data_IF_114741432726
#
_entry.id   IF_114741432726
#
_cell.length_a   1.000
_cell.length_b   1.000
_cell.length_c   1.000
_cell.angle_alpha   90.00
_cell.angle_beta   90.00
_cell.angle_gamma   90.00
#
_symmetry.space_group_name_H-M   'P 1'
#
loop_
_entity.id
_entity.type
_entity.pdbx_description
1 polymer ?
#
# COMPACT_ATOMS: atom_id res chain seq x y z
N UNK A 1 21.68 1.51 -42.56
CA UNK A 1 20.61 1.40 -42.72
C UNK A 1 19.51 2.17 -41.26
N UNK A 2 19.15 3.21 -40.97
CA UNK A 2 18.27 3.96 -40.39
C UNK A 2 17.32 2.64 -39.24
N UNK A 3 17.49 3.15 -37.72
CA UNK A 3 16.65 2.85 -36.83
C UNK A 3 15.41 3.55 -36.82
N UNK A 4 14.36 2.75 -37.84
CA UNK A 4 12.87 3.61 -37.50
C UNK A 4 12.18 3.08 -36.69
N UNK A 5 12.21 3.35 -35.49
CA UNK A 5 10.91 3.73 -34.44
C UNK A 5 11.08 3.93 -33.47
N UNK A 6 11.00 5.41 -33.84
CA UNK A 6 10.65 6.85 -32.91
C UNK A 6 8.80 6.45 -32.89
N UNK A 7 8.68 5.51 -32.00
CA UNK A 7 6.87 5.09 -31.73
C UNK A 7 7.28 5.79 -30.43
N UNK A 8 8.09 6.67 -30.46
CA UNK A 8 7.77 7.78 -29.04
C UNK A 8 6.35 7.73 -28.41
N UNK A 9 6.10 6.52 -27.11
CA UNK A 9 4.80 7.02 -25.99
C UNK A 9 4.71 8.18 -26.08
N UNK A 10 3.39 8.49 -26.44
CA UNK A 10 2.97 10.15 -26.70
C UNK A 10 1.64 9.86 -25.62
N UNK A 11 1.52 10.64 -24.58
CA UNK A 11 0.78 10.42 -23.46
C UNK A 11 -0.44 11.19 -24.20
N UNK A 12 -1.18 10.86 -24.60
CA UNK A 12 -2.53 11.08 -24.98
C UNK A 12 -3.82 11.32 -24.23
N UNK A 13 -4.15 12.32 -23.19
CA UNK A 13 -5.32 12.27 -22.01
C UNK A 13 -6.38 12.39 -22.51
N UNK A 14 -6.81 12.20 -23.74
CA UNK A 14 -7.93 12.17 -24.53
C UNK A 14 -8.07 10.78 -25.07
N UNK A 15 -7.76 9.92 -24.90
CA UNK A 15 -7.48 8.28 -25.37
C UNK A 15 -8.57 7.62 -23.96
N UNK A 16 -8.63 8.80 -23.03
CA UNK A 16 -9.26 7.78 -21.62
C UNK A 16 -10.58 8.67 -21.42
N UNK A 17 -12.07 8.42 -21.17
CA UNK A 17 -12.94 8.56 -20.34
C UNK A 17 -12.97 9.10 -18.78
N UNK A 18 -13.69 9.55 -18.62
CA UNK A 18 -13.86 10.15 -17.38
C UNK A 18 -13.65 9.02 -15.77
N UNK A 19 -14.18 7.71 -16.35
CA UNK A 19 -13.39 6.48 -15.51
C UNK A 19 -11.80 5.95 -15.79
N UNK A 20 -11.42 6.74 -16.66
CA UNK A 20 -10.09 6.00 -16.96
C UNK A 20 -10.18 4.97 -17.84
N UNK A 21 -10.54 4.53 -18.19
CA UNK A 21 -11.01 3.86 -19.17
C UNK A 21 -10.11 4.48 -20.68
N UNK A 22 -9.85 2.98 -21.57
CA UNK A 22 -9.10 3.26 -22.53
C UNK A 22 -10.80 3.49 -23.89
N UNK A 23 -10.77 4.44 -24.22
CA UNK A 23 -12.14 4.80 -25.55
C UNK A 23 -11.58 4.16 -26.43
N UNK A 24 -12.44 3.18 -27.05
CA UNK A 24 -12.43 2.43 -28.09
C UNK A 24 -12.80 3.40 -29.18
N UNK A 25 -11.41 3.35 -30.00
CA UNK A 25 -11.64 4.59 -31.52
C UNK A 25 -13.04 4.32 -31.76
N UNK A 26 -13.92 5.18 -31.73
CA UNK A 26 -15.28 4.54 -33.15
C UNK A 26 -15.17 4.97 -33.67
N UNK A 27 -14.82 3.74 -34.56
CA UNK A 27 -14.42 3.83 -36.41
C UNK A 27 -13.95 2.60 -36.66
N UNK A 28 -15.22 1.18 -36.54
CA UNK A 28 -15.50 0.30 -37.90
C UNK A 28 -16.59 -0.04 -37.34
N UNK A 29 -17.66 0.45 -37.81
CA UNK A 29 -19.06 0.16 -37.69
C UNK A 29 -19.26 -0.96 -38.80
N UNK A 30 -19.50 -1.71 -39.25
CA UNK A 30 -19.57 -3.08 -40.62
C UNK A 30 -18.57 -3.43 -41.26
N UNK A 31 -18.21 -4.75 -40.94
CA UNK A 31 -18.54 -5.69 -41.82
C UNK A 31 -18.30 -7.28 -41.05
N UNK A 32 -19.23 -7.38 -41.48
CA UNK A 32 -19.52 -8.98 -42.16
C UNK A 32 -19.42 -9.83 -41.31
N UNK A 33 -19.84 -10.62 -40.82
CA UNK A 33 -19.82 -12.26 -39.97
C UNK A 33 -18.77 -12.89 -41.62
N UNK A 34 -17.50 -13.68 -40.91
CA UNK A 34 -17.21 -14.73 -41.86
C UNK A 34 -15.62 -14.99 -41.33
N UNK A 35 -16.26 -16.40 -41.17
CA UNK A 35 -14.71 -17.63 -40.29
C UNK A 35 -13.43 -17.13 -41.12
N UNK A 36 -12.71 -16.82 -40.29
CA UNK A 36 -11.26 -16.93 -40.58
C UNK A 36 -10.22 -17.20 -39.25
N UNK A 37 -9.76 -18.63 -39.45
CA UNK A 37 -8.72 -18.82 -38.07
C UNK A 37 -8.14 -17.62 -38.18
N UNK A 38 -8.21 -17.15 -36.67
CA UNK A 38 -6.93 -16.48 -36.49
C UNK A 38 -6.23 -17.45 -35.36
N UNK A 39 -4.82 -17.45 -36.04
CA UNK A 39 -3.63 -18.25 -34.68
C UNK A 39 -3.31 -17.45 -33.59
N UNK A 40 -4.00 -18.39 -32.26
CA UNK A 40 -3.31 -18.18 -31.16
C UNK A 40 -2.11 -16.95 -31.33
N UNK A 41 -1.93 -15.64 -31.02
CA UNK A 41 -1.10 -14.55 -30.76
C UNK A 41 -1.07 -15.46 -29.21
N UNK A 42 -0.16 -16.24 -28.86
CA UNK A 42 0.27 -16.87 -27.78
C UNK A 42 1.61 -16.49 -26.90
N UNK A 43 1.38 -14.68 -27.16
CA UNK A 43 2.22 -13.78 -26.42
C UNK A 43 1.59 -12.95 -26.11
N UNK A 44 -0.10 -12.52 -25.72
CA UNK A 44 -0.38 -11.62 -25.43
C UNK A 44 -1.00 -11.80 -23.83
N UNK A 45 -0.91 -12.59 -23.35
CA UNK A 45 -1.39 -13.14 -22.33
C UNK A 45 -0.72 -13.36 -21.21
N UNK A 46 0.30 -12.60 -20.51
CA UNK A 46 0.86 -12.19 -19.29
C UNK A 46 0.80 -10.66 -19.22
N UNK A 47 -0.46 -10.03 -19.50
CA UNK A 47 -0.34 -8.84 -18.93
C UNK A 47 -1.20 -9.14 -18.00
N UNK A 48 -0.28 -9.32 -16.41
CA UNK A 48 -1.25 -9.54 -15.17
C UNK A 48 -3.16 -8.47 -15.19
N UNK A 49 -3.68 -8.89 -15.56
CA UNK A 49 -4.92 -8.36 -15.77
C UNK A 49 -5.80 -8.05 -14.77
N UNK A 50 -5.32 -7.94 -13.86
CA UNK A 50 -5.08 -7.03 -12.63
C UNK A 50 -4.36 -6.69 -11.70
N UNK A 51 -3.43 -5.63 -11.59
CA UNK A 51 -2.31 -6.32 -10.43
C UNK A 51 -3.11 -5.54 -9.21
N UNK A 52 -2.85 -6.75 -8.55
CA UNK A 52 -4.13 -6.78 -7.08
C UNK A 52 -3.86 -5.46 -6.35
N UNK A 53 -4.96 -4.71 -6.32
CA UNK A 53 -4.71 -3.18 -5.77
C UNK A 53 -4.33 -3.39 -4.24
N UNK A 54 -3.37 -2.70 -3.68
CA UNK A 54 -3.13 -3.41 -2.12
C UNK A 54 -4.50 -2.67 -1.25
N UNK A 55 -5.55 -2.08 -2.11
CA UNK A 55 -6.88 -1.52 -1.59
C UNK A 55 -7.78 -2.40 -1.44
N UNK A 56 -7.76 -3.87 -2.29
CA UNK A 56 -8.47 -4.90 -2.51
C UNK A 56 -8.38 -5.52 -1.31
N UNK A 57 -7.00 -5.91 -0.34
CA UNK A 57 -6.76 -6.82 0.64
C UNK A 57 -7.72 -5.90 2.04
N UNK A 58 -8.52 -6.72 2.20
CA UNK A 58 -9.53 -6.38 3.47
C UNK A 58 -8.38 -6.40 4.67
N UNK A 59 -7.55 -4.91 4.63
CA UNK A 59 -6.86 -5.04 5.98
C UNK A 59 -7.63 -4.87 7.26
N UNK A 60 -8.40 -5.95 7.80
CA UNK A 60 -8.81 -5.67 9.04
C UNK A 60 -7.96 -5.31 10.03
N UNK A 61 -8.40 -4.17 10.81
CA UNK A 61 -7.69 -4.05 12.10
C UNK A 61 -7.22 -4.99 13.44
N UNK A 62 -6.51 -6.17 13.24
CA UNK A 62 -6.25 -7.08 14.02
C UNK A 62 -5.83 -7.04 15.39
N UNK A 63 -5.91 -7.91 16.05
CA UNK A 63 -5.53 -7.76 17.63
C UNK A 63 -3.65 -6.86 17.52
N UNK A 64 -3.30 -7.02 16.81
CA UNK A 64 -2.33 -6.75 15.99
C UNK A 64 -1.88 -4.90 16.03
N UNK A 65 -2.97 -4.61 15.34
CA UNK A 65 -3.25 -3.07 15.01
C UNK A 65 -3.31 -2.99 16.85
N UNK A 66 -4.22 -3.31 16.85
CA UNK A 66 -4.96 -3.19 18.68
C UNK A 66 -3.70 -3.47 19.59
N UNK A 67 -3.16 -4.22 20.18
CA UNK A 67 -1.77 -4.15 20.78
C UNK A 67 -0.98 -3.05 20.09
N UNK A 68 -0.39 -2.27 19.20
CA UNK A 68 -0.12 -1.25 19.03
C UNK A 68 -0.80 0.10 19.37
N UNK A 69 -1.74 -0.08 19.10
CA UNK A 69 -2.18 0.99 19.47
C UNK A 69 -2.41 1.28 21.25
N UNK A 70 -2.81 0.44 22.44
CA UNK A 70 -2.49 -0.24 23.56
C UNK A 70 -0.98 0.21 23.49
N UNK A 71 -0.29 0.16 23.19
CA UNK A 71 1.13 0.63 23.58
C UNK A 71 1.37 1.99 23.44
N UNK A 72 0.75 2.55 22.42
CA UNK A 72 0.79 4.10 22.22
C UNK A 72 0.10 4.75 22.97
N UNK A 73 -1.06 4.51 23.39
CA UNK A 73 -1.91 5.17 25.14
C UNK A 73 -0.44 4.94 26.05
N UNK A 74 0.05 3.62 26.45
CA UNK A 74 0.39 3.64 27.97
C UNK A 74 1.88 4.73 27.33
N UNK A 75 2.42 4.72 26.13
CA UNK A 75 3.84 5.45 26.06
C UNK A 75 3.04 6.53 26.53
N UNK A 76 2.27 7.48 25.68
CA UNK A 76 2.37 8.85 25.86
C UNK A 76 0.79 9.52 26.86
N UNK A 77 0.13 8.69 27.87
CA UNK A 77 -0.65 8.58 28.54
C UNK A 77 -0.27 8.33 30.11
N UNK A 78 0.08 7.01 30.04
CA UNK A 78 0.31 6.35 31.54
C UNK A 78 1.89 6.36 31.83
N UNK A 79 2.68 6.69 30.39
CA UNK A 79 4.10 6.93 31.33
C UNK A 79 4.28 8.15 32.01
N UNK A 80 3.63 9.20 31.22
CA UNK A 80 3.48 10.67 31.78
C UNK A 80 2.75 10.87 33.01
N UNK A 81 1.66 10.46 33.24
CA UNK A 81 0.78 10.41 34.31
C UNK A 81 1.42 10.00 35.58
N UNK A 82 2.09 8.83 35.36
CA UNK A 82 3.36 8.04 36.83
C UNK A 82 4.24 8.87 37.31
N UNK A 83 4.57 10.20 36.14
CA UNK A 83 5.70 10.70 36.53
C UNK A 83 4.95 11.88 37.70
N UNK A 84 3.70 12.58 36.95
CA UNK A 84 3.30 13.71 37.60
C UNK A 84 2.72 13.11 39.06
N UNK A 85 2.15 11.49 39.29
CA UNK A 85 1.32 11.31 40.45
C UNK A 85 2.32 10.33 41.10
N UNK A 86 3.24 10.03 40.85
CA UNK A 86 4.09 9.16 41.87
C UNK A 86 5.28 10.00 41.50
N UNK A 87 6.36 10.93 42.16
CA UNK A 87 7.35 11.61 42.03
C UNK A 87 8.72 11.06 42.54
N UNK A 88 9.50 10.06 41.44
CA UNK A 88 10.62 9.50 42.11
C UNK A 88 11.72 10.63 42.70
N UNK A 89 12.32 9.81 43.38
CA UNK A 89 12.97 10.50 44.56
C UNK A 89 15.00 10.83 43.49
N UNK A 90 14.74 9.88 42.54
CA UNK A 90 16.12 10.25 41.32
C UNK A 90 15.19 10.34 39.91
N UNK A 91 15.00 11.79 39.83
CA UNK A 91 14.68 12.20 38.51
C UNK A 91 15.40 11.63 37.07
N UNK A 92 16.22 11.52 37.55
CA UNK A 92 17.31 11.23 36.29
C UNK A 92 17.15 9.75 35.31
N UNK A 93 17.21 9.46 36.24
CA UNK A 93 16.62 8.07 35.94
C UNK A 93 15.15 7.64 35.47
N UNK A 94 14.27 8.19 36.32
CA UNK A 94 12.64 8.55 35.58
C UNK A 94 12.39 8.97 34.66
N UNK A 95 13.18 10.25 34.01
CA UNK A 95 13.36 10.99 33.03
C UNK A 95 14.14 10.15 31.49
N UNK A 96 14.83 8.96 32.25
CA UNK A 96 15.61 8.24 31.06
C UNK A 96 14.75 6.76 30.82
N UNK A 97 14.40 6.28 32.17
CA UNK A 97 14.14 5.06 31.90
C UNK A 97 12.67 4.88 31.48
N UNK A 98 11.53 5.74 31.61
CA UNK A 98 10.07 5.77 31.71
C UNK A 98 9.98 6.54 30.42
N UNK A 99 10.45 7.25 29.90
CA UNK A 99 10.38 7.35 28.28
C UNK A 99 10.91 6.05 27.36
N UNK A 100 12.30 6.22 27.85
CA UNK A 100 12.57 4.42 27.08
C UNK A 100 12.02 3.34 26.78
N UNK A 101 11.41 2.82 28.20
CA UNK A 101 10.78 1.54 27.96
C UNK A 101 9.50 1.96 27.24
N UNK A 102 8.99 2.25 27.16
CA UNK A 102 7.76 2.33 26.13
C UNK A 102 8.69 2.65 24.47
N UNK A 103 9.71 3.22 24.40
CA UNK A 103 10.19 3.53 22.92
C UNK A 103 10.31 2.34 22.80
N UNK A 104 11.08 1.32 23.06
CA UNK A 104 11.73 -0.13 23.16
C UNK A 104 10.76 -0.80 22.83
N UNK A 105 9.37 -0.61 23.52
CA UNK A 105 8.10 -1.56 23.66
C UNK A 105 7.52 -1.24 22.14
N UNK A 106 6.95 -0.04 21.72
CA UNK A 106 7.02 0.40 20.61
C UNK A 106 7.52 -0.66 19.00
N UNK A 107 8.64 -0.02 19.46
CA UNK A 107 9.81 -0.67 18.04
C UNK A 107 9.93 -2.41 18.36
N UNK A 108 9.55 -3.18 19.37
CA UNK A 108 9.55 -4.30 19.08
C UNK A 108 8.21 -4.86 18.68
N UNK A 109 7.08 -3.98 19.48
CA UNK A 109 5.43 -4.41 18.92
C UNK A 109 5.48 -4.05 17.10
N UNK A 110 6.14 -2.87 17.05
CA UNK A 110 6.39 -2.97 15.44
C UNK A 110 6.72 -3.55 14.70
N UNK A 111 7.98 -3.95 15.28
CA UNK A 111 8.74 -5.01 14.39
C UNK A 111 7.91 -6.23 14.29
N UNK A 112 7.16 -6.89 15.08
CA UNK A 112 6.53 -8.14 15.17
C UNK A 112 5.17 -7.84 14.49
N UNK A 113 4.75 -6.75 14.64
CA UNK A 113 3.70 -6.32 13.61
C UNK A 113 3.89 -6.97 12.28
N UNK A 114 4.97 -6.40 11.73
CA UNK A 114 5.18 -6.50 10.25
C UNK A 114 5.88 -7.51 9.96
N UNK A 115 6.13 -8.76 10.65
CA UNK A 115 6.62 -9.60 10.37
C UNK A 115 5.35 -10.76 10.22
N UNK A 116 5.37 -10.97 8.75
CA UNK A 116 4.35 -12.20 8.64
C UNK A 116 4.85 -13.69 8.84
N UNK A 117 4.06 -14.78 9.53
CA UNK A 117 4.67 -15.98 9.31
C UNK A 117 4.34 -16.74 7.72
#
# INVERSE_FOLDING_TARGET
MTSSDDGGYVHDPGAFDEDGERREPAGTADTDAAAGERAPDADRDDWVEDPIHPGMVDREFDWRGWTLVGVIVFAFLIAPATIILLPPSNYRFALLILPLAPAVLLALTAVWATVRP
#
